data_IF_312639728977
#
_entry.id   IF_312639728977
#
_cell.length_a   1.000
_cell.length_b   1.000
_cell.length_c   1.000
_cell.angle_alpha   90.00
_cell.angle_beta   90.00
_cell.angle_gamma   90.00
#
_symmetry.space_group_name_H-M   'P 1'
#
loop_
_entity.id
_entity.type
_entity.pdbx_description
1 polymer ?
#
# COMPACT_ATOMS: atom_id res chain seq x y z
N UNK A 1 10.58 51.23 -14.22
CA UNK A 1 10.05 49.89 -14.68
C UNK A 1 9.70 48.96 -14.05
N UNK A 2 9.88 49.10 -12.72
CA UNK A 2 9.99 47.79 -11.45
C UNK A 2 8.36 48.38 -10.96
N UNK A 3 8.51 49.52 -10.58
CA UNK A 3 6.62 49.84 -9.73
C UNK A 3 5.32 49.44 -11.11
N UNK A 4 5.93 49.14 -12.43
CA UNK A 4 4.13 48.76 -13.11
C UNK A 4 4.72 47.67 -13.56
N UNK A 5 5.81 47.02 -13.33
CA UNK A 5 5.15 45.13 -13.13
C UNK A 5 4.71 44.95 -11.82
N UNK A 6 5.43 45.22 -11.06
CA UNK A 6 4.69 44.96 -9.14
C UNK A 6 3.12 45.44 -8.96
N UNK A 7 2.86 46.62 -9.66
CA UNK A 7 1.42 47.11 -9.71
C UNK A 7 0.84 46.11 -10.48
N UNK A 8 1.21 45.87 -11.84
CA UNK A 8 0.36 45.01 -12.90
C UNK A 8 0.43 43.85 -11.88
N UNK A 9 1.22 42.92 -11.19
CA UNK A 9 1.24 41.39 -10.46
C UNK A 9 0.32 41.76 -9.35
N UNK A 10 -0.06 42.50 -8.58
CA UNK A 10 -0.58 43.08 -7.62
C UNK A 10 -2.07 43.15 -8.26
N UNK A 11 -2.79 43.76 -9.09
CA UNK A 11 -2.91 44.35 -10.33
C UNK A 11 -4.04 42.83 -10.77
N UNK A 12 -3.48 42.22 -11.04
CA UNK A 12 -3.80 40.65 -11.90
C UNK A 12 -3.93 39.25 -10.30
N UNK A 13 -3.52 39.76 -9.73
CA UNK A 13 -3.49 39.04 -8.20
C UNK A 13 -4.91 38.99 -7.61
N UNK A 14 -5.61 40.09 -7.88
CA UNK A 14 -6.90 40.59 -7.39
C UNK A 14 -7.99 40.13 -8.38
N UNK A 15 -8.27 39.00 -7.76
CA UNK A 15 -9.63 38.53 -8.57
C UNK A 15 -10.98 39.63 -8.81
N UNK A 16 -10.78 40.79 -8.85
CA UNK A 16 -11.64 41.86 -8.94
C UNK A 16 -11.16 42.48 -10.23
N UNK A 17 -10.30 42.02 -10.76
CA UNK A 17 -9.91 41.47 -12.60
C UNK A 17 -11.03 41.09 -13.08
N UNK A 18 -11.04 39.97 -13.16
CA UNK A 18 -11.66 38.96 -13.88
C UNK A 18 -13.31 39.15 -13.66
N UNK A 19 -13.56 39.94 -12.17
CA UNK A 19 -14.58 40.16 -12.13
C UNK A 19 -15.10 41.64 -13.25
N UNK A 20 -14.57 42.79 -13.23
CA UNK A 20 -14.71 43.71 -13.93
C UNK A 20 -14.99 42.82 -15.35
N UNK A 21 -13.18 41.94 -15.88
CA UNK A 21 -13.67 41.66 -17.20
C UNK A 21 -14.72 41.27 -18.27
N UNK A 22 -15.34 40.47 -16.88
CA UNK A 22 -16.49 39.68 -16.90
C UNK A 22 -17.99 40.46 -17.16
N UNK A 23 -17.81 41.69 -16.24
CA UNK A 23 -18.85 42.23 -16.31
C UNK A 23 -19.02 43.25 -17.07
N UNK A 24 -17.65 43.79 -17.77
CA UNK A 24 -17.52 44.42 -18.99
C UNK A 24 -18.01 43.51 -20.51
N UNK A 25 -17.84 42.36 -20.31
CA UNK A 25 -18.16 41.82 -21.81
C UNK A 25 -19.84 41.37 -21.89
N UNK A 26 -20.36 41.22 -20.67
CA UNK A 26 -21.62 41.16 -20.40
C UNK A 26 -22.90 42.71 -20.62
N UNK A 27 -22.07 43.46 -20.18
CA UNK A 27 -22.63 45.21 -20.17
C UNK A 27 -22.45 45.00 -22.44
N UNK A 28 -20.78 44.94 -23.11
CA UNK A 28 -21.07 44.30 -24.16
C UNK A 28 -21.90 43.99 -24.83
N UNK A 29 -22.54 42.22 -24.48
CA UNK A 29 -23.01 41.80 -25.20
C UNK A 29 -24.80 42.00 -24.57
N UNK A 30 -25.20 42.75 -23.78
CA UNK A 30 -26.66 43.57 -23.63
C UNK A 30 -26.42 44.74 -24.67
N UNK A 31 -25.37 45.74 -24.63
CA UNK A 31 -25.44 46.92 -25.62
C UNK A 31 -25.66 46.06 -27.09
N UNK A 32 -25.16 44.83 -27.29
CA UNK A 32 -25.26 44.19 -28.78
C UNK A 32 -26.90 44.18 -29.19
N UNK A 33 -27.09 43.24 -27.69
CA UNK A 33 -28.27 42.31 -27.92
C UNK A 33 -29.91 43.73 -27.93
N UNK A 34 -29.47 45.35 -27.56
CA UNK A 34 -30.20 45.71 -27.65
C UNK A 34 -30.21 46.97 -29.11
N UNK A 35 -29.25 46.39 -29.66
CA UNK A 35 -28.89 46.86 -31.02
C UNK A 35 -28.51 48.32 -31.20
N UNK A 36 -27.97 48.63 -29.83
CA UNK A 36 -26.93 49.90 -30.33
C UNK A 36 -26.43 50.27 -31.25
N UNK A 37 -26.98 51.17 -31.83
CA UNK A 37 -26.25 51.88 -32.94
C UNK A 37 -24.64 51.77 -33.21
N UNK A 38 -24.31 52.22 -32.10
CA UNK A 38 -22.84 52.12 -32.06
C UNK A 38 -21.46 51.11 -32.06
N UNK A 39 -22.17 49.85 -32.06
CA UNK A 39 -21.64 48.68 -31.49
C UNK A 39 -22.03 47.73 -32.70
N UNK A 40 -21.04 47.12 -33.64
CA UNK A 40 -20.82 46.43 -34.57
C UNK A 40 -20.41 45.83 -34.12
N UNK A 41 -20.53 44.37 -33.89
CA UNK A 41 -19.99 43.06 -33.25
C UNK A 41 -20.24 41.83 -33.95
N UNK A 42 -19.11 41.34 -34.64
CA UNK A 42 -19.63 40.04 -35.52
C UNK A 42 -19.25 39.10 -34.89
N UNK A 43 -20.21 38.15 -34.81
CA UNK A 43 -20.60 36.94 -34.43
C UNK A 43 -19.45 35.89 -34.56
N UNK A 44 -18.28 36.15 -34.96
CA UNK A 44 -16.72 35.39 -33.83
C UNK A 44 -16.35 36.15 -32.78
N UNK A 45 -16.46 37.48 -32.90
CA UNK A 45 -16.33 38.38 -31.78
C UNK A 45 -17.33 38.41 -30.52
N UNK A 46 -18.42 38.33 -30.72
CA UNK A 46 -19.58 36.90 -29.75
C UNK A 46 -19.48 35.56 -29.12
N UNK A 47 -18.50 34.89 -30.29
CA UNK A 47 -18.51 33.81 -29.50
C UNK A 47 -16.59 33.56 -28.64
N UNK A 48 -16.25 34.56 -29.07
CA UNK A 48 -14.92 34.66 -28.57
C UNK A 48 -15.35 35.11 -26.73
N UNK A 49 -16.01 36.33 -27.05
CA UNK A 49 -17.10 36.46 -25.30
C UNK A 49 -17.55 35.77 -24.59
N UNK A 50 -18.27 34.59 -24.82
CA UNK A 50 -18.96 34.09 -24.34
C UNK A 50 -17.77 32.92 -24.41
N UNK A 51 -16.69 32.05 -24.46
CA UNK A 51 -15.45 31.67 -24.07
C UNK A 51 -15.04 32.11 -22.78
N UNK A 52 -14.81 33.47 -23.29
CA UNK A 52 -14.09 34.51 -22.14
C UNK A 52 -15.42 34.24 -20.84
N UNK A 53 -16.01 34.48 -20.97
CA UNK A 53 -17.57 34.72 -19.80
C UNK A 53 -17.39 33.33 -19.51
N UNK A 54 -17.24 31.76 -19.56
CA UNK A 54 -16.99 30.62 -18.88
C UNK A 54 -15.44 30.45 -18.25
N UNK A 55 -14.71 31.05 -18.44
CA UNK A 55 -13.06 31.50 -17.68
C UNK A 55 -13.63 31.49 -16.10
N UNK A 56 -14.28 32.23 -15.38
CA UNK A 56 -13.80 32.36 -14.25
C UNK A 56 -14.61 31.11 -13.44
N UNK A 57 -15.64 30.24 -14.19
CA UNK A 57 -16.21 29.05 -13.95
C UNK A 57 -15.33 27.66 -13.99
N UNK A 58 -14.59 28.03 -14.89
CA UNK A 58 -13.25 26.51 -14.95
C UNK A 58 -12.52 26.44 -13.86
N UNK A 59 -12.42 27.45 -12.57
CA UNK A 59 -12.29 27.27 -11.23
C UNK A 59 -12.94 26.56 -10.29
N UNK A 60 -14.71 26.46 -10.64
CA UNK A 60 -15.82 25.81 -10.06
C UNK A 60 -16.02 24.17 -10.46
N UNK A 61 -15.79 24.38 -11.88
CA UNK A 61 -15.44 22.50 -12.72
C UNK A 61 -14.57 21.77 -11.37
N UNK A 62 -13.24 22.31 -11.93
CA UNK A 62 -12.74 21.71 -11.07
C UNK A 62 -12.99 21.28 -9.71
N UNK A 63 -13.48 22.15 -9.02
CA UNK A 63 -13.33 22.27 -7.61
C UNK A 63 -14.44 20.87 -7.10
N UNK A 64 -15.82 21.36 -7.63
CA UNK A 64 -16.57 19.87 -8.14
C UNK A 64 -16.25 18.71 -8.10
N UNK A 65 -15.22 18.12 -9.51
CA UNK A 65 -14.54 17.19 -9.41
C UNK A 65 -13.21 16.62 -8.30
N UNK A 66 -12.74 17.34 -8.20
CA UNK A 66 -12.32 17.19 -6.81
C UNK A 66 -13.01 16.68 -5.50
N UNK A 67 -13.97 17.52 -5.56
CA UNK A 67 -15.13 17.32 -4.03
C UNK A 67 -15.70 15.50 -4.03
N UNK A 68 -15.52 15.45 -5.63
CA UNK A 68 -16.54 14.15 -5.98
C UNK A 68 -15.71 13.03 -5.45
N UNK A 69 -14.10 13.27 -6.15
CA UNK A 69 -12.95 12.56 -5.98
C UNK A 69 -12.90 11.67 -4.41
N UNK A 70 -12.72 13.06 -3.52
CA UNK A 70 -12.30 12.97 -2.19
C UNK A 70 -13.63 12.13 -1.45
N UNK A 71 -14.96 12.68 -2.22
CA UNK A 71 -15.90 11.66 -1.34
C UNK A 71 -16.00 10.48 -1.87
N UNK A 72 -15.36 10.19 -2.80
CA UNK A 72 -15.20 8.51 -3.90
C UNK A 72 -14.80 7.85 -2.88
N UNK A 73 -13.18 8.57 -2.24
CA UNK A 73 -12.00 8.01 -1.77
C UNK A 73 -11.96 7.49 -0.22
N UNK A 74 -12.96 8.48 -0.01
CA UNK A 74 -13.47 8.22 1.48
C UNK A 74 -14.41 7.33 1.86
N UNK A 75 -15.23 7.07 0.66
CA UNK A 75 -16.57 6.33 0.95
C UNK A 75 -15.43 4.68 0.97
N UNK A 76 -14.61 4.84 -0.62
CA UNK A 76 -13.41 3.33 -0.69
C UNK A 76 -13.07 3.04 0.80
N UNK A 77 -12.54 3.79 1.74
CA UNK A 77 -11.76 3.59 2.42
C UNK A 77 -12.56 3.32 3.75
N UNK A 78 -13.82 3.71 3.79
CA UNK A 78 -14.80 3.30 4.87
C UNK A 78 -15.46 1.65 4.99
N UNK A 79 -15.48 1.53 3.36
CA UNK A 79 -15.89 0.00 2.75
C UNK A 79 -14.86 -0.99 3.57
N UNK A 80 -13.72 -0.64 3.17
CA UNK A 80 -12.54 -1.29 3.63
C UNK A 80 -11.96 -1.33 4.86
N UNK A 81 -12.28 0.17 5.59
CA UNK A 81 -11.95 -0.33 7.24
C UNK A 81 -12.95 -1.54 7.85
N UNK A 82 -14.62 -1.47 7.61
CA UNK A 82 -15.35 -2.34 6.98
C UNK A 82 -14.98 -3.92 6.77
N UNK A 83 -14.47 -4.07 6.00
CA UNK A 83 -14.00 -5.47 5.48
C UNK A 83 -12.59 -5.96 6.17
N UNK A 84 -12.19 -5.28 6.97
CA UNK A 84 -10.93 -5.39 7.94
C UNK A 84 -11.21 -6.24 9.56
N UNK A 85 -11.99 -5.23 9.34
CA UNK A 85 -12.81 -5.43 11.00
C UNK A 85 -13.74 -7.15 10.92
N UNK A 86 -14.23 -7.57 9.62
CA UNK A 86 -14.69 -8.45 9.47
C UNK A 86 -13.45 -9.45 9.60
N UNK A 87 -12.48 -9.33 9.04
CA UNK A 87 -11.28 -10.55 8.77
C UNK A 87 -10.56 -10.75 10.24
N UNK A 88 -10.41 -9.44 11.00
CA UNK A 88 -9.73 -9.36 12.13
C UNK A 88 -10.88 -10.22 13.22
N UNK A 89 -11.92 -10.61 13.41
CA UNK A 89 -12.92 -11.06 13.98
C UNK A 89 -13.31 -12.73 14.17
N UNK A 90 -12.38 -13.00 12.86
CA UNK A 90 -12.08 -14.59 12.31
C UNK A 90 -10.60 -15.02 12.70
N UNK A 91 -10.23 -14.04 13.64
CA UNK A 91 -8.82 -14.89 13.50
C UNK A 91 -8.56 -15.51 14.85
N UNK A 92 -8.53 -16.20 15.46
CA UNK A 92 -8.07 -16.95 16.30
C UNK A 92 -7.08 -16.49 17.11
N UNK A 93 -6.83 -16.34 18.66
CA UNK A 93 -5.23 -16.47 18.90
C UNK A 93 -3.72 -16.42 17.97
N UNK A 94 -4.11 -14.90 16.69
CA UNK A 94 -2.64 -14.53 16.26
C UNK A 94 -1.83 -14.00 16.54
N UNK A 95 -1.96 -13.80 18.30
CA UNK A 95 -0.89 -12.47 19.25
C UNK A 95 0.19 -13.18 19.57
N UNK A 96 0.52 -14.41 19.48
CA UNK A 96 1.35 -15.37 19.75
C UNK A 96 2.28 -15.61 19.03
N UNK A 97 2.72 -15.68 17.58
CA UNK A 97 3.00 -16.12 16.14
C UNK A 97 4.40 -15.17 15.65
N UNK A 98 3.88 -13.98 15.65
CA UNK A 98 4.79 -12.86 14.33
C UNK A 98 4.97 -11.76 15.37
N UNK A 99 6.57 -12.23 16.08
CA UNK A 99 7.09 -11.04 16.00
C UNK A 99 6.55 -9.63 15.45
N UNK A 100 6.35 -8.55 16.02
CA UNK A 100 5.90 -7.22 15.84
C UNK A 100 6.83 -6.60 14.26
N UNK A 101 5.63 -6.80 13.03
CA UNK A 101 5.81 -6.66 11.92
C UNK A 101 6.84 -5.26 11.31
N UNK A 102 8.65 -4.97 11.51
CA UNK A 102 9.33 -3.78 11.33
C UNK A 102 8.80 -3.51 10.31
N UNK A 103 8.08 -3.75 9.51
CA UNK A 103 7.68 -3.26 7.81
C UNK A 103 6.79 -1.73 8.34
N UNK A 104 5.61 -2.20 9.04
CA UNK A 104 4.78 -0.96 9.53
C UNK A 104 5.26 0.23 10.23
N UNK A 105 6.38 -0.03 11.18
CA UNK A 105 6.81 0.69 11.55
C UNK A 105 8.12 1.86 10.99
N UNK A 106 8.37 0.96 10.10
CA UNK A 106 8.91 1.89 8.49
C UNK A 106 8.32 2.41 8.03
N UNK A 107 6.91 2.22 7.34
CA UNK A 107 5.71 2.51 7.00
C UNK A 107 5.26 3.61 7.84
N UNK A 108 5.19 3.72 9.14
CA UNK A 108 4.18 5.08 9.61
C UNK A 108 5.78 6.00 9.46
N UNK A 109 6.71 5.78 9.99
CA UNK A 109 7.78 6.84 9.67
C UNK A 109 7.98 7.36 8.82
N UNK A 110 8.12 6.40 7.47
CA UNK A 110 7.78 7.24 6.08
C UNK A 110 6.55 8.10 5.84
N UNK A 111 5.47 7.84 6.01
CA UNK A 111 4.55 8.90 6.07
C UNK A 111 4.44 9.74 6.92
N UNK A 112 5.27 10.01 8.11
CA UNK A 112 5.28 11.32 8.28
C UNK A 112 6.08 12.38 7.56
N UNK A 113 7.16 11.93 6.55
CA UNK A 113 7.93 12.33 5.49
C UNK A 113 7.38 12.44 4.64
N UNK A 114 6.49 11.47 4.04
CA UNK A 114 6.10 11.74 2.57
C UNK A 114 5.00 9.89 2.36
N UNK A 115 3.62 10.51 2.74
CA UNK A 115 2.94 9.61 2.27
C UNK A 115 2.42 8.73 1.44
N UNK A 116 2.72 9.38 0.13
CA UNK A 116 2.61 8.98 -1.23
C UNK A 116 3.83 7.59 -1.45
N UNK A 117 5.07 8.18 -0.76
CA UNK A 117 5.92 7.09 -1.29
C UNK A 117 5.67 6.36 -0.12
N UNK A 118 4.87 6.57 1.18
CA UNK A 118 4.88 5.66 2.27
C UNK A 118 3.59 4.22 1.33
N UNK A 119 2.77 5.09 0.94
CA UNK A 119 1.43 4.53 -0.13
C UNK A 119 1.99 2.91 -0.92
N UNK A 120 3.09 3.78 -1.52
CA UNK A 120 3.45 3.13 -2.47
C UNK A 120 4.66 1.74 -2.29
N UNK A 121 5.16 1.91 -1.55
CA UNK A 121 5.85 1.04 -0.45
C UNK A 121 4.63 0.13 0.04
N UNK A 122 3.67 0.42 0.72
CA UNK A 122 2.77 -0.63 1.20
C UNK A 122 1.87 -1.48 -0.06
N UNK A 123 1.74 -0.86 -0.93
CA UNK A 123 1.73 -1.53 -2.09
C UNK A 123 2.50 -2.59 -2.85
N UNK A 124 3.66 -2.55 -2.50
CA UNK A 124 5.12 -3.26 -3.04
C UNK A 124 5.13 -4.09 -1.83
N UNK A 125 5.24 -4.22 -0.71
CA UNK A 125 4.96 -5.16 0.20
C UNK A 125 3.88 -5.96 0.30
N UNK A 126 2.44 -5.72 0.07
CA UNK A 126 1.47 -6.72 -0.39
C UNK A 126 1.92 -7.58 -1.55
N UNK A 127 2.51 -6.98 -2.22
CA UNK A 127 2.69 -7.61 -3.81
C UNK A 127 3.31 -8.81 -3.09
N UNK A 128 4.76 -7.90 -2.69
CA UNK A 128 6.06 -9.19 -2.49
C UNK A 128 5.52 -10.35 -1.54
N UNK A 129 4.35 -9.83 -0.72
CA UNK A 129 4.20 -11.24 0.48
C UNK A 129 3.25 -12.15 -1.05
N UNK A 130 2.36 -11.35 -1.67
CA UNK A 130 1.52 -12.15 -2.22
C UNK A 130 2.28 -12.82 -3.40
N UNK A 131 3.33 -13.09 -3.97
CA UNK A 131 4.39 -13.46 -4.38
C UNK A 131 4.89 -14.35 -3.96
N UNK A 132 5.14 -14.59 -2.64
CA UNK A 132 5.61 -15.80 -1.38
C UNK A 132 4.63 -16.52 -1.35
N UNK A 133 3.47 -16.44 -1.35
CA UNK A 133 2.15 -17.74 -1.34
C UNK A 133 2.37 -18.30 -2.14
N UNK A 134 3.49 -18.23 -3.43
CA UNK A 134 3.31 -18.87 -4.39
C UNK A 134 4.59 -20.23 -3.96
N UNK A 135 4.11 -21.70 -4.47
CA UNK A 135 5.45 -22.76 -4.30
C UNK A 135 6.49 -22.25 -5.18
N UNK A 136 7.36 -22.94 -5.13
CA UNK A 136 8.36 -22.68 -6.28
C UNK A 136 8.10 -23.61 -7.72
N UNK A 137 7.20 -24.38 -7.83
CA UNK A 137 6.64 -24.95 -8.77
C UNK A 137 6.12 -24.44 -9.50
N UNK A 138 5.27 -23.19 -9.18
CA UNK A 138 3.73 -22.19 -9.72
C UNK A 138 4.48 -21.08 -10.21
N UNK A 139 3.89 -21.02 -11.23
CA UNK A 139 4.26 -19.47 -12.19
C UNK A 139 3.34 -18.58 -11.62
N UNK A 140 4.35 -17.66 -11.27
CA UNK A 140 3.44 -16.53 -10.53
C UNK A 140 2.96 -15.62 -11.64
N UNK A 141 1.39 -15.23 -11.38
CA UNK A 141 1.05 -14.12 -12.47
C UNK A 141 1.26 -12.48 -12.30
N UNK A 142 1.16 -11.92 -13.29
CA UNK A 142 1.47 -10.27 -13.01
C UNK A 142 0.58 -9.72 -12.56
N UNK A 143 0.89 -9.21 -11.90
CA UNK A 143 0.13 -8.32 -11.04
C UNK A 143 -1.26 -8.74 -9.86
N UNK A 144 -1.73 -7.67 -8.54
CA UNK A 144 -2.22 -8.44 -7.53
C UNK A 144 -3.08 -8.60 -8.27
N UNK A 145 -4.02 -8.10 -9.02
CA UNK A 145 -5.60 -8.77 -8.74
C UNK A 145 -5.21 -10.50 -9.76
N UNK A 146 -4.76 -10.58 -10.47
CA UNK A 146 -4.59 -12.36 -10.73
C UNK A 146 -4.09 -13.26 -9.85
N UNK A 147 -2.79 -12.52 -9.21
CA UNK A 147 -2.34 -13.25 -8.03
C UNK A 147 -3.23 -13.29 -6.91
N UNK A 148 -4.04 -12.46 -6.69
CA UNK A 148 -5.24 -12.84 -4.96
C UNK A 148 -6.10 -13.95 -6.49
N UNK A 149 -7.05 -13.50 -7.33
CA UNK A 149 -7.79 -14.50 -8.11
C UNK A 149 -7.35 -15.89 -8.17
N UNK A 150 -6.22 -16.31 -8.28
CA UNK A 150 -5.42 -17.57 -8.25
C UNK A 150 -5.56 -18.31 -7.07
N UNK A 151 -5.03 -17.06 -6.17
CA UNK A 151 -4.60 -17.85 -4.70
C UNK A 151 -6.26 -17.68 -3.78
N UNK A 152 -7.19 -16.89 -4.16
CA UNK A 152 -8.72 -17.25 -3.68
C UNK A 152 -9.26 -18.58 -4.68
N UNK A 153 -9.14 -18.67 -5.33
CA UNK A 153 -9.40 -19.90 -6.59
C UNK A 153 -9.07 -21.34 -5.55
N UNK A 154 -7.66 -21.21 -4.96
CA UNK A 154 -7.04 -22.62 -4.79
C UNK A 154 -7.45 -22.56 -3.24
N UNK A 155 -8.35 -21.49 -3.00
CA UNK A 155 -8.30 -21.53 -1.12
C UNK A 155 -6.98 -21.01 -0.44
N UNK A 156 -5.53 -20.73 -0.84
CA UNK A 156 -4.92 -20.23 0.03
C UNK A 156 -5.28 -18.76 0.97
N UNK A 157 -5.80 -17.71 0.49
CA UNK A 157 -6.62 -16.84 1.33
C UNK A 157 -7.99 -16.56 0.82
N UNK A 158 -8.82 -16.23 1.94
CA UNK A 158 -10.24 -16.42 1.85
C UNK A 158 -10.28 -14.56 0.78
N UNK A 159 -11.98 -15.58 0.25
CA UNK A 159 -12.20 -14.66 -0.78
C UNK A 159 -12.47 -12.71 0.27
N UNK A 160 -12.74 -12.99 1.17
CA UNK A 160 -13.23 -11.70 2.17
C UNK A 160 -11.65 -10.65 1.76
N UNK A 161 -10.43 -11.65 1.91
CA UNK A 161 -9.30 -10.97 1.98
C UNK A 161 -8.64 -10.30 0.60
N UNK A 162 -8.96 -11.44 -0.42
CA UNK A 162 -9.44 -10.78 -1.82
C UNK A 162 -9.86 -9.58 -1.87
N UNK A 163 -10.70 -9.07 -1.37
CA UNK A 163 -11.83 -8.52 -2.11
C UNK A 163 -11.18 -6.85 -1.23
N UNK A 164 -10.61 -7.23 -0.14
CA UNK A 164 -10.13 -6.29 1.00
C UNK A 164 -8.56 -5.10 -0.01
N UNK A 165 -7.91 -6.76 -0.18
CA UNK A 165 -6.63 -6.48 -1.30
C UNK A 165 -6.56 -5.45 -1.94
N UNK A 166 -8.08 -5.86 -3.14
CA UNK A 166 -8.72 -5.23 -4.06
C UNK A 166 -8.67 -3.62 -4.17
N UNK A 167 -9.57 -3.76 -2.77
CA UNK A 167 -10.13 -2.46 -2.77
C UNK A 167 -8.95 -1.54 -2.23
N UNK A 168 -7.93 -1.88 -1.01
CA UNK A 168 -7.20 -1.14 -0.86
C UNK A 168 -6.08 -0.89 -2.00
N UNK A 169 -5.87 -1.71 -2.57
CA UNK A 169 -4.41 -1.46 -4.05
C UNK A 169 -5.16 -0.72 -5.05
N UNK A 170 -6.62 -0.60 -5.10
CA UNK A 170 -6.96 0.63 -6.10
C UNK A 170 -7.03 1.67 -5.27
N UNK A 171 -7.23 2.14 -4.29
CA UNK A 171 -6.97 3.43 -3.48
C UNK A 171 -5.51 3.62 -3.47
N UNK A 172 -5.00 2.72 -3.45
CA UNK A 172 -3.40 3.07 -3.91
C UNK A 172 -2.82 3.13 -4.64
N UNK A 173 -3.42 2.57 -6.14
CA UNK A 173 -2.90 2.74 -7.04
C UNK A 173 -3.47 4.72 -7.62
N UNK A 174 -4.50 4.57 -7.38
CA UNK A 174 -5.20 5.95 -7.16
C UNK A 174 -4.32 7.37 -6.88
N UNK A 175 -3.68 6.73 -5.80
CA UNK A 175 -2.75 7.52 -4.92
C UNK A 175 -1.62 8.02 -5.47
N UNK A 176 -0.99 7.03 -6.15
CA UNK A 176 0.45 6.80 -7.03
C UNK A 176 0.07 7.80 -8.27
N UNK A 177 -0.88 7.74 -8.58
CA UNK A 177 -1.40 8.91 -9.76
C UNK A 177 -1.12 10.01 -9.51
N UNK A 178 -1.43 10.72 -8.48
CA UNK A 178 -1.66 11.90 -8.12
C UNK A 178 -3.14 12.22 -7.67
N UNK A 179 -3.95 11.33 -7.37
CA UNK A 179 -5.50 11.54 -6.95
C UNK A 179 -4.95 12.10 -5.24
N UNK A 180 -4.92 13.31 -5.05
CA UNK A 180 -5.51 13.71 -3.52
C UNK A 180 -6.35 13.10 -2.85
N UNK A 181 -4.97 12.51 -1.59
CA UNK A 181 -6.05 11.61 -0.87
C UNK A 181 -6.59 12.88 0.58
N UNK A 182 -7.84 12.74 0.65
CA UNK A 182 -8.19 13.84 1.82
C UNK A 182 -7.88 13.32 3.26
N UNK A 183 -6.69 14.30 3.39
CA UNK A 183 -6.61 14.79 4.71
C UNK A 183 -5.77 13.61 5.48
N UNK A 184 -4.51 13.88 6.10
CA UNK A 184 -3.87 12.69 7.28
C UNK A 184 -4.22 11.76 7.85
N UNK A 185 -5.74 11.96 8.32
CA UNK A 185 -6.50 11.18 8.94
C UNK A 185 -6.66 9.55 8.23
N UNK A 186 -7.01 10.18 7.02
CA UNK A 186 -7.07 9.04 6.02
C UNK A 186 -5.48 8.01 5.36
N UNK A 187 -4.38 8.75 5.82
CA UNK A 187 -3.37 8.28 5.58
C UNK A 187 -3.05 7.15 6.56
N UNK A 188 -3.27 7.68 7.96
CA UNK A 188 -3.32 6.27 9.03
C UNK A 188 -4.14 5.21 8.71
N UNK A 189 -5.21 5.35 8.67
CA UNK A 189 -6.20 4.62 8.33
C UNK A 189 -6.03 3.55 7.18
N UNK A 190 -5.67 4.30 5.79
CA UNK A 190 -4.95 2.92 5.27
C UNK A 190 -3.88 2.00 5.04
N UNK A 191 -3.03 3.13 6.03
CA UNK A 191 -1.94 2.15 6.85
C UNK A 191 -2.24 1.29 7.70
N UNK A 192 -3.22 1.45 8.66
CA UNK A 192 -4.00 0.49 9.81
C UNK A 192 -4.52 -0.72 8.71
N UNK A 193 -4.92 -0.26 7.83
CA UNK A 193 -5.76 -1.52 7.16
C UNK A 193 -4.76 -2.42 6.44
N UNK A 194 -3.71 -1.40 6.05
CA UNK A 194 -2.37 -2.22 4.68
C UNK A 194 -1.95 -3.19 6.30
N UNK A 195 -1.70 -2.81 7.32
CA UNK A 195 -0.97 -3.90 8.19
C UNK A 195 -1.61 -4.93 8.98
N UNK A 196 -3.00 -4.27 8.58
CA UNK A 196 -4.19 -5.84 9.03
C UNK A 196 -4.11 -6.84 8.06
N UNK A 197 -3.83 -6.48 6.64
CA UNK A 197 -3.71 -7.05 5.50
C UNK A 197 -2.21 -7.59 5.08
N UNK A 198 -1.24 -6.95 5.62
CA UNK A 198 0.31 -7.51 5.46
C UNK A 198 0.23 -8.86 6.76
N UNK A 199 -0.24 -8.34 8.19
CA UNK A 199 -0.34 -9.53 9.07
C UNK A 199 -1.15 -10.69 8.64
N UNK A 200 -2.34 -10.86 7.97
CA UNK A 200 -3.07 -11.65 7.51
C UNK A 200 -1.92 -12.53 6.72
N UNK A 201 -1.31 -12.25 5.64
CA UNK A 201 -0.42 -12.36 4.64
C UNK A 201 0.62 -13.02 5.33
N UNK A 202 1.17 -12.80 6.45
CA UNK A 202 2.23 -12.88 7.25
C UNK A 202 1.79 -14.81 8.08
N UNK A 203 0.74 -14.48 8.13
CA UNK A 203 -0.06 -15.61 8.66
C UNK A 203 0.02 -16.55 8.01
N UNK A 204 -1.05 -16.44 6.57
CA UNK A 204 -1.08 -17.58 6.04
C UNK A 204 0.48 -17.87 5.51
N UNK A 205 1.48 -17.21 5.34
CA UNK A 205 2.85 -17.59 4.85
C UNK A 205 3.81 -18.81 6.03
N UNK A 206 3.56 -18.04 7.39
CA UNK A 206 3.54 -18.95 8.77
C UNK A 206 2.79 -20.22 8.54
N UNK A 207 1.00 -20.26 8.09
CA UNK A 207 0.55 -21.84 8.19
C UNK A 207 1.03 -22.39 7.28
N UNK A 208 1.21 -21.39 5.89
CA UNK A 208 1.48 -22.86 4.75
C UNK A 208 2.99 -23.44 4.46
N UNK A 209 3.75 -22.52 5.46
CA UNK A 209 5.15 -23.07 5.38
C UNK A 209 6.82 -23.68 6.56
N UNK A 210 5.77 -23.03 7.80
CA UNK A 210 6.62 -22.79 9.10
C UNK A 210 5.73 -23.61 9.87
N UNK A 211 4.65 -23.34 10.21
CA UNK A 211 3.28 -23.90 11.34
C UNK A 211 3.63 -25.42 11.30
N UNK A 212 4.09 -26.21 12.63
CA UNK A 212 4.44 -27.79 12.75
C UNK A 212 3.78 -28.41 11.85
N UNK A 213 3.77 -29.31 11.14
CA UNK A 213 3.22 -30.30 10.52
C UNK A 213 2.44 -31.31 11.55
N UNK A 214 2.94 -31.15 13.17
CA UNK A 214 2.44 -32.18 14.30
C UNK A 214 2.48 -31.32 15.47
N UNK A 215 1.38 -31.64 16.27
CA UNK A 215 1.55 -30.85 17.39
C UNK A 215 1.60 -31.96 18.46
N UNK A 216 2.40 -32.66 19.41
CA UNK A 216 2.05 -33.73 20.56
C UNK A 216 2.20 -32.96 21.72
N UNK A 217 1.21 -32.97 22.85
CA UNK A 217 1.52 -33.00 23.81
C UNK A 217 2.65 -34.40 24.83
N UNK A 218 3.93 -33.28 25.34
CA UNK A 218 4.33 -33.91 26.13
C UNK A 218 4.78 -33.77 27.28
N UNK A 219 5.11 -34.18 28.45
CA UNK A 219 5.32 -34.19 29.68
C UNK A 219 6.71 -33.59 30.40
N UNK A 220 6.81 -33.37 31.72
CA UNK A 220 8.03 -32.53 31.63
C UNK A 220 9.17 -33.19 31.75
N UNK A 221 9.00 -34.70 31.80
CA UNK A 221 10.47 -35.49 32.33
C UNK A 221 10.59 -35.37 30.27
N UNK A 222 9.71 -35.97 29.75
CA UNK A 222 10.23 -35.54 27.58
C UNK A 222 10.93 -34.80 27.97
N UNK A 223 10.47 -33.42 28.05
CA UNK A 223 10.97 -31.98 28.08
C UNK A 223 12.22 -31.91 27.93
N UNK A 224 12.53 -32.17 29.52
CA UNK A 224 14.13 -32.46 30.30
C UNK A 224 14.92 -33.25 29.03
N UNK A 225 14.26 -34.54 28.24
CA UNK A 225 15.03 -35.24 27.67
C UNK A 225 15.09 -34.60 26.38
N UNK A 226 14.87 -33.83 25.82
CA UNK A 226 14.99 -32.91 24.54
C UNK A 226 16.12 -31.66 25.19
N UNK A 227 15.87 -31.04 26.19
CA UNK A 227 17.01 -30.20 27.17
C UNK A 227 18.14 -30.63 27.27
N UNK A 228 18.22 -32.03 27.48
CA UNK A 228 19.89 -32.39 28.21
C UNK A 228 19.87 -33.10 26.86
N UNK A 229 19.36 -33.19 25.90
CA UNK A 229 19.70 -34.38 24.47
C UNK A 229 21.12 -33.12 23.78
N UNK A 230 21.77 -34.18 22.95
CA UNK A 230 22.73 -33.50 21.93
C UNK A 230 21.97 -34.02 20.52
N UNK A 231 22.38 -32.73 20.01
CA UNK A 231 21.54 -32.65 18.87
C UNK A 231 22.63 -33.03 17.59
N UNK A 232 22.66 -33.40 16.55
CA UNK A 232 23.46 -33.75 15.07
C UNK A 232 23.32 -32.60 14.16
N UNK A 233 23.91 -31.76 14.10
CA UNK A 233 23.70 -30.52 12.76
C UNK A 233 24.50 -31.02 11.16
N UNK A 234 23.37 -31.14 10.56
CA UNK A 234 24.82 -31.63 9.14
C UNK A 234 24.08 -30.57 8.04
N UNK A 235 25.29 -30.21 7.75
CA UNK A 235 25.34 -28.84 6.65
C UNK A 235 25.79 -29.13 5.57
N UNK A 236 25.73 -28.68 4.79
CA UNK A 236 26.81 -28.58 3.56
C UNK A 236 27.19 -27.20 2.42
N UNK A 237 28.22 -26.88 2.71
CA UNK A 237 29.39 -25.50 1.95
C UNK A 237 29.71 -25.90 0.57
N UNK A 238 28.42 -25.00 -0.02
CA UNK A 238 28.47 -25.11 -1.70
C UNK A 238 29.90 -24.54 -2.70
N UNK A 239 30.55 -25.36 -2.41
CA UNK A 239 32.05 -25.25 -2.94
C UNK A 239 32.07 -25.39 -4.49
N UNK A 240 32.64 -24.70 -5.86
CA UNK A 240 32.17 -24.81 -6.55
C UNK A 240 32.90 -26.26 -7.31
N UNK A 241 34.30 -26.23 -6.43
CA UNK A 241 35.15 -27.19 -6.41
C UNK A 241 35.71 -28.06 -5.11
N UNK A 242 35.16 -29.28 -4.92
CA UNK A 242 34.62 -29.83 -3.81
C UNK A 242 33.90 -29.23 -2.75
N UNK A 243 31.99 -29.57 -2.93
CA UNK A 243 31.82 -29.67 -1.52
C UNK A 243 31.91 -30.18 -0.65
N UNK A 244 31.25 -29.26 0.74
CA UNK A 244 31.75 -30.16 1.83
C UNK A 244 30.62 -30.45 2.58
N UNK A 245 30.32 -31.64 3.37
CA UNK A 245 29.75 -31.67 4.20
C UNK A 245 30.26 -31.72 6.06
N UNK A 246 29.47 -30.28 6.96
CA UNK A 246 29.89 -30.39 8.30
C UNK A 246 29.22 -31.12 8.77
N UNK A 247 29.23 -32.06 9.92
CA UNK A 247 28.41 -32.69 11.08
C UNK A 247 29.01 -31.71 12.45
N UNK A 248 27.78 -31.21 12.87
CA UNK A 248 28.31 -30.81 14.21
C UNK A 248 27.21 -31.51 15.21
N UNK A 249 27.90 -31.65 16.71
CA UNK A 249 27.33 -32.05 17.38
C UNK A 249 27.27 -31.17 18.73
N UNK A 250 25.85 -30.81 18.92
CA UNK A 250 25.70 -29.51 19.72
C UNK A 250 24.67 -29.76 21.18
N UNK A 251 24.57 -29.35 22.02
CA UNK A 251 23.20 -29.39 23.19
C UNK A 251 22.61 -28.63 22.63
N UNK A 252 21.55 -28.54 23.50
CA UNK A 252 20.29 -27.66 22.97
C UNK A 252 20.34 -25.92 23.11
N UNK A 253 21.73 -25.52 23.93
CA UNK A 253 22.15 -23.86 24.30
C UNK A 253 22.83 -23.63 22.64
N UNK A 254 23.65 -24.31 22.57
CA UNK A 254 24.47 -24.06 21.62
C UNK A 254 23.96 -24.58 19.99
N UNK A 255 22.89 -24.96 19.83
CA UNK A 255 21.90 -25.57 19.13
C UNK A 255 21.18 -23.97 18.83
N UNK A 256 20.45 -23.46 19.61
CA UNK A 256 20.42 -21.64 19.67
C UNK A 256 20.91 -20.84 19.27
N UNK A 257 22.19 -21.02 20.13
CA UNK A 257 23.60 -20.07 19.56
C UNK A 257 23.60 -19.86 18.21
N UNK A 258 23.74 -21.48 17.40
CA UNK A 258 24.13 -21.41 16.01
C UNK A 258 22.88 -21.28 15.10
N UNK A 259 22.23 -21.71 15.30
CA UNK A 259 20.60 -21.20 14.88
C UNK A 259 20.66 -19.70 14.17
N UNK A 260 20.73 -19.07 15.99
CA UNK A 260 20.51 -17.39 15.89
C UNK A 260 21.84 -16.60 14.72
N UNK A 261 22.87 -17.15 14.94
CA UNK A 261 23.88 -16.67 13.94
C UNK A 261 24.29 -17.44 12.19
N UNK A 262 23.00 -18.01 12.18
CA UNK A 262 23.13 -19.17 10.84
C UNK A 262 23.08 -18.70 9.13
N UNK A 263 22.83 -17.25 9.34
CA UNK A 263 22.75 -16.84 8.14
C UNK A 263 24.43 -16.03 8.24
N UNK A 264 25.19 -16.17 9.22
CA UNK A 264 26.81 -15.74 8.88
C UNK A 264 27.50 -16.82 7.92
N UNK A 265 27.23 -18.16 8.26
CA UNK A 265 27.71 -19.37 7.63
C UNK A 265 27.49 -19.39 5.53
N UNK A 266 28.25 -19.64 5.17
CA UNK A 266 28.31 -20.06 3.82
C UNK A 266 28.03 -21.48 3.15
N UNK A 267 27.43 -22.07 4.11
CA UNK A 267 26.40 -23.38 4.49
C UNK A 267 24.88 -23.45 4.29
N UNK A 268 24.31 -24.76 4.14
CA UNK A 268 23.26 -25.07 4.06
C UNK A 268 23.14 -26.06 4.68
N UNK A 269 21.60 -25.87 5.90
CA UNK A 269 20.84 -26.38 6.73
C UNK A 269 20.25 -28.03 5.92
N UNK A 270 21.13 -29.25 6.34
CA UNK A 270 20.06 -30.71 5.94
C UNK A 270 19.44 -31.18 6.57
N UNK A 271 19.64 -31.65 8.24
CA UNK A 271 19.51 -32.46 8.99
C UNK A 271 19.52 -31.54 10.52
N UNK A 272 18.81 -31.74 11.60
CA UNK A 272 19.01 -31.66 13.23
C UNK A 272 18.75 -32.86 13.16
N UNK A 273 18.77 -33.47 14.25
CA UNK A 273 18.91 -34.72 14.66
C UNK A 273 19.16 -35.34 16.21
N UNK A 274 18.35 -35.27 17.13
CA UNK A 274 18.55 -35.79 18.32
C UNK A 274 19.34 -37.70 18.67
N UNK A 275 20.40 -37.15 18.65
CA UNK A 275 21.20 -38.68 18.60
C UNK A 275 21.31 -39.14 20.09
N UNK A 276 21.18 -38.33 21.32
CA UNK A 276 21.53 -38.91 22.45
C UNK A 276 20.59 -37.91 23.39
#
# INVERSE_FOLDING_TARGET
MNMIKEWLNKFFKSGKIIVIIFCFNVIILLLHLFRASFVQIDNTTILLMLLVLLTPFASHIKKIKFGDFEAEINQDIKKAEQQAKEIKSEGGDKEQVIKKNSVIEELEELAAKDPVLALAKLRIEIEKKLKRLYTFKETVPSGIKMMTQVLAGTGVISNKLRRLILDVTSILNRVVHGEDIPTETNIDKILNIGSEILDELDYILFQKFIAPASKKRINKKELNEYMDAVYEVTTVVPLVNKPQVNTRLLNQEQLYEFLDGYEEYAEFLVEIKKIK
#
